data_IF_578932563748
#
_entry.id   IF_578932563748
#
_cell.length_a   1.000
_cell.length_b   1.000
_cell.length_c   1.000
_cell.angle_alpha   90.00
_cell.angle_beta   90.00
_cell.angle_gamma   90.00
#
_symmetry.space_group_name_H-M   'P 1'
#
loop_
_entity.id
_entity.type
_entity.pdbx_description
1 polymer ?
#
# COMPACT_ATOMS: atom_id res chain seq x y z
N UNK A 1 5.14 34.15 -7.02
CA UNK A 1 4.76 33.64 -8.75
C UNK A 1 5.10 32.40 -8.95
N UNK A 2 5.30 31.11 -9.42
CA UNK A 2 5.42 29.87 -9.94
C UNK A 2 4.66 29.38 -11.04
N UNK A 3 4.94 30.26 -12.15
CA UNK A 3 4.29 29.43 -13.30
C UNK A 3 5.01 28.18 -13.91
N UNK A 4 4.36 27.35 -13.10
CA UNK A 4 4.98 25.83 -13.60
C UNK A 4 4.15 24.94 -14.31
N UNK A 5 3.73 25.23 -15.23
CA UNK A 5 2.46 24.90 -16.09
C UNK A 5 3.83 23.28 -16.58
N UNK A 6 3.15 21.98 -16.41
CA UNK A 6 3.81 21.05 -16.72
C UNK A 6 3.13 20.63 -18.23
N UNK A 7 4.79 20.82 -19.52
CA UNK A 7 4.09 20.54 -20.63
C UNK A 7 4.64 19.51 -21.35
N UNK A 8 3.35 18.61 -20.57
CA UNK A 8 3.52 17.32 -21.72
C UNK A 8 3.50 17.03 -22.73
N UNK A 9 4.55 16.50 -23.25
CA UNK A 9 4.91 16.44 -24.30
C UNK A 9 5.25 15.04 -25.05
N UNK A 10 3.93 14.49 -25.37
CA UNK A 10 3.63 12.58 -26.02
C UNK A 10 4.44 12.54 -27.32
N UNK A 11 5.89 12.44 -26.96
CA UNK A 11 6.69 11.91 -28.01
C UNK A 11 6.86 10.75 -28.57
N UNK A 12 6.27 10.09 -29.84
CA UNK A 12 6.10 8.25 -29.87
C UNK A 12 7.71 8.12 -30.46
N UNK A 13 8.49 7.44 -29.44
CA UNK A 13 9.81 7.21 -29.48
C UNK A 13 9.23 5.83 -30.49
N UNK A 14 9.70 5.21 -31.79
CA UNK A 14 9.40 4.05 -32.42
C UNK A 14 10.18 3.30 -32.00
N UNK A 15 9.78 2.08 -31.61
CA UNK A 15 10.44 0.71 -30.74
C UNK A 15 11.01 0.14 -31.59
N UNK A 16 12.29 -0.45 -31.48
CA UNK A 16 12.80 -1.55 -32.24
C UNK A 16 12.60 -2.35 -30.67
N UNK A 17 12.50 -3.71 -30.88
CA UNK A 17 12.24 -5.13 -30.58
C UNK A 17 13.80 -4.93 -29.55
N UNK A 18 13.76 -4.91 -28.27
CA UNK A 18 14.49 -5.12 -26.89
C UNK A 18 14.36 -6.59 -25.98
N UNK A 19 15.32 -7.65 -27.10
CA UNK A 19 15.16 -8.96 -25.79
C UNK A 19 15.66 -8.77 -24.61
N UNK A 20 15.20 -9.42 -23.38
CA UNK A 20 16.14 -9.15 -22.27
C UNK A 20 17.34 -9.85 -22.38
N UNK A 21 18.04 -9.29 -21.88
CA UNK A 21 19.87 -9.80 -21.96
C UNK A 21 20.07 -10.46 -20.46
N UNK A 22 19.89 -11.72 -21.01
CA UNK A 22 20.07 -13.00 -19.63
C UNK A 22 21.61 -13.08 -19.07
N UNK A 23 22.39 -13.31 -18.51
CA UNK A 23 23.07 -13.93 -18.50
C UNK A 23 22.93 -15.39 -17.65
N UNK A 24 23.64 -16.03 -16.67
CA UNK A 24 23.70 -17.06 -15.92
C UNK A 24 23.51 -16.45 -14.06
N UNK A 25 23.50 -15.47 -14.20
CA UNK A 25 23.89 -14.92 -12.96
C UNK A 25 22.84 -13.74 -12.68
N UNK A 26 22.51 -13.16 -14.07
CA UNK A 26 21.40 -11.80 -13.85
C UNK A 26 20.43 -11.58 -15.04
N UNK A 27 19.75 -11.06 -15.15
CA UNK A 27 18.57 -10.69 -16.64
C UNK A 27 18.63 -9.16 -16.26
N UNK A 28 18.69 -8.50 -17.14
CA UNK A 28 18.84 -7.41 -17.44
C UNK A 28 17.32 -6.83 -18.46
N UNK A 29 16.74 -5.81 -18.13
CA UNK A 29 15.64 -5.52 -19.17
C UNK A 29 15.98 -3.87 -18.88
N UNK A 30 15.96 -3.17 -20.65
CA UNK A 30 16.14 -2.25 -20.96
C UNK A 30 14.72 -1.71 -22.01
N UNK A 31 14.19 -0.37 -21.69
CA UNK A 31 13.41 0.17 -22.85
C UNK A 31 13.64 1.53 -23.06
N UNK A 32 15.04 1.19 -23.10
CA UNK A 32 15.31 3.13 -23.21
C UNK A 32 15.26 4.17 -22.38
N UNK A 33 14.02 4.08 -21.74
CA UNK A 33 13.46 5.19 -20.61
C UNK A 33 14.33 4.73 -19.33
N UNK A 34 14.64 3.28 -18.78
CA UNK A 34 14.37 3.12 -17.28
C UNK A 34 15.29 1.44 -17.71
N UNK A 35 16.07 1.00 -16.53
CA UNK A 35 16.77 -0.41 -17.06
C UNK A 35 16.73 -0.65 -15.64
N UNK A 36 16.35 -2.09 -15.83
CA UNK A 36 16.50 -3.07 -14.38
C UNK A 36 17.56 -4.09 -14.54
N UNK A 37 18.28 -4.68 -13.67
CA UNK A 37 18.92 -5.48 -13.53
C UNK A 37 18.20 -6.53 -12.16
N UNK A 38 18.42 -7.94 -12.46
CA UNK A 38 17.51 -8.74 -11.67
C UNK A 38 18.62 -10.09 -11.64
N UNK A 39 18.58 -10.44 -10.16
CA UNK A 39 19.44 -11.61 -9.91
C UNK A 39 18.62 -12.56 -10.47
N UNK A 40 19.83 -13.83 -11.45
CA UNK A 40 18.91 -15.45 -11.90
C UNK A 40 19.91 -16.10 -10.69
N UNK A 41 19.01 -17.31 -10.60
CA UNK A 41 17.43 -17.39 -10.61
C UNK A 41 16.53 -16.88 -9.45
N UNK A 42 17.37 -16.38 -8.51
CA UNK A 42 16.90 -15.66 -6.92
C UNK A 42 15.81 -14.32 -7.25
N UNK A 43 15.90 -13.74 -8.40
CA UNK A 43 14.78 -12.93 -8.61
C UNK A 43 14.38 -11.23 -7.89
N UNK A 44 15.79 -11.16 -7.03
CA UNK A 44 16.17 -10.02 -6.63
C UNK A 44 16.89 -8.95 -7.28
N UNK A 45 15.57 -7.52 -7.49
CA UNK A 45 15.93 -6.76 -7.75
C UNK A 45 17.00 -5.81 -7.63
N UNK A 46 18.58 -5.87 -8.22
CA UNK A 46 19.09 -5.43 -8.01
C UNK A 46 20.01 -4.11 -8.45
N UNK A 47 19.43 -3.84 -9.64
CA UNK A 47 19.64 -2.39 -10.13
C UNK A 47 18.77 -1.60 -10.42
N UNK A 48 18.20 -0.35 -10.45
CA UNK A 48 17.56 0.42 -11.47
C UNK A 48 17.93 1.45 -11.91
N UNK A 49 18.16 1.80 -13.20
CA UNK A 49 18.90 2.97 -13.83
C UNK A 49 18.05 3.91 -14.22
N UNK A 50 17.86 4.83 -14.57
CA UNK A 50 17.39 5.75 -14.64
C UNK A 50 17.83 7.14 -14.77
N UNK A 51 17.35 8.00 -15.63
CA UNK A 51 17.61 9.83 -16.09
C UNK A 51 19.08 9.97 -16.03
N UNK A 52 20.39 9.27 -16.06
CA UNK A 52 21.86 9.42 -16.27
C UNK A 52 22.42 8.59 -14.80
N UNK A 53 21.29 8.45 -13.75
CA UNK A 53 21.75 7.82 -12.08
C UNK A 53 21.79 5.88 -12.73
N UNK A 54 23.18 5.38 -12.45
CA UNK A 54 23.45 4.08 -12.63
C UNK A 54 22.53 3.02 -11.63
N UNK A 55 22.18 3.32 -10.43
CA UNK A 55 21.11 2.85 -9.52
C UNK A 55 20.75 4.14 -8.54
N UNK A 56 19.46 3.21 -9.09
CA UNK A 56 18.35 4.03 -7.63
C UNK A 56 18.53 3.34 -6.51
N UNK A 57 19.06 2.10 -6.24
CA UNK A 57 19.05 1.14 -5.20
C UNK A 57 20.31 1.22 -3.88
N UNK A 58 20.20 1.68 -2.67
CA UNK A 58 21.11 1.02 -1.68
C UNK A 58 21.91 -0.33 -1.73
N UNK A 59 22.51 -0.32 -2.55
CA UNK A 59 23.60 -1.86 -2.42
C UNK A 59 24.42 -2.01 -1.52
N UNK A 60 24.31 -0.80 -0.79
CA UNK A 60 24.90 -0.94 0.61
C UNK A 60 24.09 -1.58 2.20
N UNK A 61 22.95 -1.48 1.68
CA UNK A 61 21.66 -2.12 2.60
C UNK A 61 21.64 -3.20 2.58
N UNK A 62 22.45 -3.81 3.83
CA UNK A 62 22.22 -5.37 4.11
C UNK A 62 21.20 -6.07 4.62
N UNK A 63 20.14 -5.92 3.44
CA UNK A 63 18.66 -6.34 4.09
C UNK A 63 18.78 -8.09 4.92
N UNK A 64 18.56 -7.33 6.99
CA UNK A 64 18.75 -8.80 7.55
C UNK A 64 17.51 -9.93 7.34
N UNK A 65 16.31 -9.56 6.71
CA UNK A 65 15.77 -10.37 5.54
C UNK A 65 15.90 -10.89 4.48
N UNK A 66 16.52 -11.53 4.63
CA UNK A 66 16.18 -12.32 2.82
C UNK A 66 15.16 -12.39 2.20
N UNK A 67 14.50 -11.51 1.51
CA UNK A 67 13.14 -11.51 0.82
C UNK A 67 12.99 -13.08 -0.29
N UNK A 68 11.87 -13.32 -0.96
CA UNK A 68 11.28 -13.95 -1.21
C UNK A 68 12.82 -14.85 -2.43
N UNK A 69 13.12 -16.15 -2.36
CA UNK A 69 14.57 -16.54 -3.51
C UNK A 69 14.09 -17.40 -3.87
N UNK A 70 13.82 -16.55 -5.39
CA UNK A 70 13.29 -18.29 -6.25
C UNK A 70 14.06 -18.79 -6.91
N UNK A 71 14.09 -20.24 -7.17
CA UNK A 71 14.43 -20.92 -7.92
C UNK A 71 14.11 -21.43 -9.41
N UNK A 72 13.15 -21.01 -9.31
CA UNK A 72 13.10 -21.16 -11.40
C UNK A 72 12.91 -19.75 -11.90
N UNK A 73 13.47 -19.58 -13.08
CA UNK A 73 13.27 -18.17 -13.72
C UNK A 73 13.06 -18.84 -14.89
N UNK A 74 11.89 -17.53 -15.72
CA UNK A 74 11.49 -17.77 -17.07
C UNK A 74 10.93 -16.66 -17.79
N UNK A 75 11.17 -16.42 -18.72
CA UNK A 75 10.51 -15.35 -19.67
C UNK A 75 8.59 -16.07 -20.22
N UNK A 76 7.74 -15.11 -19.73
CA UNK A 76 6.69 -15.25 -19.79
C UNK A 76 6.01 -15.02 -21.30
N UNK A 77 6.24 -13.55 -21.50
CA UNK A 77 5.86 -12.60 -22.70
C UNK A 77 7.66 -12.04 -23.00
N UNK A 78 7.56 -11.73 -24.48
CA UNK A 78 8.83 -11.12 -25.56
C UNK A 78 8.22 -10.71 -26.20
N UNK A 79 7.27 -9.76 -26.16
CA UNK A 79 7.23 -8.85 -27.28
C UNK A 79 8.01 -7.55 -27.63
N UNK A 80 7.51 -6.80 -28.54
CA UNK A 80 7.90 -5.49 -29.19
C UNK A 80 8.02 -4.61 -27.81
N UNK A 81 6.47 -4.71 -27.26
CA UNK A 81 5.93 -3.73 -26.46
C UNK A 81 5.86 -3.93 -25.17
N UNK A 82 6.15 -5.02 -24.70
CA UNK A 82 6.41 -5.96 -23.19
C UNK A 82 7.09 -7.26 -23.43
N UNK A 83 7.86 -7.14 -21.96
CA UNK A 83 8.82 -8.26 -21.71
C UNK A 83 8.10 -8.67 -19.74
N UNK A 84 7.73 -9.92 -20.02
CA UNK A 84 7.50 -10.28 -18.72
C UNK A 84 8.40 -11.45 -18.22
N UNK A 85 8.55 -11.10 -16.85
CA UNK A 85 10.00 -12.31 -16.14
C UNK A 85 9.38 -12.94 -14.85
N UNK A 86 9.40 -13.82 -15.03
CA UNK A 86 8.87 -15.07 -13.51
C UNK A 86 9.95 -15.28 -13.05
N UNK A 87 9.69 -15.20 -11.97
CA UNK A 87 10.78 -15.86 -10.80
C UNK A 87 10.04 -16.56 -9.89
N UNK A 88 10.27 -17.89 -9.44
CA UNK A 88 9.49 -19.01 -8.97
C UNK A 88 10.13 -19.11 -7.76
N UNK A 89 9.33 -19.75 -6.52
CA UNK A 89 10.16 -20.08 -5.44
C UNK A 89 8.58 -21.38 -5.19
N UNK A 90 8.91 -22.48 -4.84
CA UNK A 90 7.76 -23.36 -4.36
C UNK A 90 7.88 -23.71 -3.24
N UNK A 91 8.74 -23.06 -1.83
CA UNK A 91 8.86 -23.68 -0.45
C UNK A 91 8.95 -23.03 0.28
N UNK A 92 7.99 -22.54 1.42
CA UNK A 92 6.92 -23.11 1.84
C UNK A 92 5.66 -23.31 1.23
N UNK A 93 5.25 -22.34 0.39
CA UNK A 93 4.41 -21.95 -0.77
C UNK A 93 5.06 -21.81 -1.87
N UNK A 94 3.72 -22.27 -2.69
CA UNK A 94 4.23 -21.73 -4.20
C UNK A 94 3.95 -19.89 -4.61
N UNK A 95 4.71 -19.08 -4.43
CA UNK A 95 5.06 -18.18 -4.83
C UNK A 95 6.00 -17.57 -6.14
N UNK A 96 5.52 -17.06 -7.31
CA UNK A 96 5.73 -16.48 -8.60
C UNK A 96 5.22 -15.01 -8.54
N UNK A 97 6.81 -14.58 -9.00
CA UNK A 97 6.78 -12.92 -9.16
C UNK A 97 7.02 -12.39 -10.14
N UNK A 98 5.95 -12.02 -10.77
CA UNK A 98 6.08 -11.28 -12.08
C UNK A 98 6.78 -9.95 -12.09
N UNK A 99 7.79 -9.42 -13.34
CA UNK A 99 8.21 -8.04 -13.63
C UNK A 99 8.04 -7.74 -14.91
N UNK A 100 7.15 -7.11 -14.82
CA UNK A 100 6.87 -6.53 -16.27
C UNK A 100 7.67 -5.39 -17.10
N UNK A 101 8.04 -4.70 -18.03
CA UNK A 101 8.80 -4.01 -18.30
C UNK A 101 7.76 -3.50 -19.65
N UNK A 102 7.55 -2.36 -20.00
CA UNK A 102 6.88 -2.04 -21.27
C UNK A 102 7.54 -0.65 -21.65
N UNK A 103 7.53 -1.11 -23.29
CA UNK A 103 8.07 -0.45 -24.68
C UNK A 103 7.58 1.61 -24.30
N UNK A 104 8.25 2.06 -23.89
CA UNK A 104 7.40 3.93 -23.82
C UNK A 104 7.02 4.19 -22.67
N UNK A 105 7.18 3.54 -21.40
CA UNK A 105 7.33 3.42 -20.27
C UNK A 105 8.23 3.91 -19.50
N UNK A 106 7.99 4.92 -18.62
CA UNK A 106 9.04 5.15 -17.52
C UNK A 106 8.63 4.52 -16.00
N UNK A 107 8.87 3.34 -16.59
CA UNK A 107 8.47 2.19 -14.70
C UNK A 107 8.25 1.15 -15.59
N UNK A 108 8.00 -0.06 -14.03
CA UNK A 108 7.91 -1.29 -14.33
C UNK A 108 6.56 -1.65 -13.51
N UNK A 109 5.81 -2.79 -13.59
CA UNK A 109 5.09 -3.31 -13.00
C UNK A 109 5.20 -4.36 -12.41
N UNK A 110 4.65 -4.57 -11.08
CA UNK A 110 5.29 -5.73 -10.34
C UNK A 110 4.32 -6.05 -9.28
N UNK A 111 3.95 -7.62 -9.73
CA UNK A 111 2.92 -8.59 -8.50
C UNK A 111 3.29 -9.95 -8.32
N UNK A 112 2.85 -10.78 -7.48
CA UNK A 112 3.15 -11.87 -7.13
C UNK A 112 1.61 -12.90 -6.84
N UNK A 113 2.49 -13.71 -8.09
CA UNK A 113 0.54 -14.98 -7.74
C UNK A 113 1.72 -15.63 -6.14
N UNK A 114 0.39 -16.21 -5.68
CA UNK A 114 0.56 -17.05 -4.46
C UNK A 114 -0.08 -18.17 -5.23
N UNK A 115 0.12 -19.31 -5.30
CA UNK A 115 -0.82 -20.64 -5.44
C UNK A 115 -0.77 -21.29 -4.53
N UNK A 116 -2.00 -22.05 -4.25
CA UNK A 116 -2.22 -23.58 -3.26
C UNK A 116 -0.97 -24.13 -2.80
N UNK A 117 -1.45 -24.02 -1.57
CA UNK A 117 -0.22 -24.91 -0.75
C UNK A 117 -0.51 -26.52 -0.68
N UNK A 118 0.46 -27.01 -1.04
CA UNK A 118 0.35 -28.88 -1.56
C UNK A 118 0.00 -29.34 0.15
N UNK A 119 -0.86 -29.91 0.02
CA UNK A 119 -1.07 -30.93 1.35
C UNK A 119 -0.26 -31.41 1.98
N UNK A 120 1.29 -31.73 1.17
CA UNK A 120 2.05 -32.37 1.91
C UNK A 120 3.03 -31.32 2.59
N UNK A 121 3.11 -30.10 2.19
CA UNK A 121 3.93 -29.02 2.43
C UNK A 121 3.73 -28.97 4.14
N UNK A 122 4.80 -28.78 4.68
CA UNK A 122 5.06 -28.68 6.53
C UNK A 122 4.16 -27.15 7.13
N UNK A 123 3.56 -27.14 8.17
CA UNK A 123 2.96 -26.21 8.46
C UNK A 123 3.94 -24.91 9.07
N UNK A 124 3.74 -23.32 8.81
CA UNK A 124 4.44 -22.31 8.63
C UNK A 124 3.97 -21.09 8.92
N UNK A 125 4.31 -19.95 9.58
CA UNK A 125 3.48 -18.69 9.76
C UNK A 125 3.39 -17.87 8.84
N UNK A 126 2.92 -17.54 8.39
CA UNK A 126 3.50 -16.17 6.87
C UNK A 126 2.76 -15.04 7.91
N UNK A 127 3.25 -14.34 8.86
CA UNK A 127 3.24 -13.06 9.04
C UNK A 127 2.71 -11.87 8.32
N UNK A 128 3.63 -12.10 7.87
CA UNK A 128 3.74 -10.77 6.51
C UNK A 128 4.35 -10.89 5.23
N UNK A 129 3.82 -10.57 4.06
CA UNK A 129 4.32 -10.30 2.65
C UNK A 129 4.40 -8.85 2.27
N UNK A 130 5.82 -8.20 2.15
CA UNK A 130 5.97 -6.54 1.52
C UNK A 130 6.81 -6.94 0.01
N UNK A 131 6.34 -6.09 -0.24
CA UNK A 131 7.35 -5.59 -2.06
C UNK A 131 8.23 -4.38 -1.04
N UNK A 132 9.96 -4.08 -0.96
CA UNK A 132 10.07 -3.41 -0.31
C UNK A 132 11.09 -2.65 -1.27
N UNK A 133 11.01 -1.41 -1.41
CA UNK A 133 12.14 -0.35 -2.29
C UNK A 133 13.31 0.15 -1.09
N UNK A 134 14.43 -0.05 -1.22
CA UNK A 134 15.62 0.47 -0.50
C UNK A 134 16.06 1.52 -1.49
N UNK A 135 16.12 3.13 -1.76
CA UNK A 135 16.46 3.33 -2.32
C UNK A 135 17.74 4.58 -2.23
N UNK A 136 18.99 4.91 -2.64
CA UNK A 136 20.56 5.78 -2.49
C UNK A 136 20.10 6.89 -1.28
N UNK A 137 20.47 6.13 0.00
CA UNK A 137 20.62 7.54 1.11
C UNK A 137 21.41 8.58 0.74
N UNK A 138 21.99 8.71 -0.34
CA UNK A 138 23.00 10.13 -0.62
C UNK A 138 22.13 10.71 -1.86
N UNK A 139 20.98 10.19 -2.48
CA UNK A 139 19.98 11.40 -3.26
C UNK A 139 18.61 11.24 -3.07
N UNK A 140 18.14 10.16 -2.09
CA UNK A 140 16.42 10.31 -1.89
C UNK A 140 16.49 10.78 -0.44
N UNK A 141 15.99 11.89 0.03
CA UNK A 141 16.27 12.72 1.11
C UNK A 141 14.14 13.21 1.37
N UNK A 142 13.59 13.67 0.56
CA UNK A 142 12.34 13.92 0.54
C UNK A 142 11.43 13.18 0.43
N UNK A 143 10.50 12.98 1.29
CA UNK A 143 9.19 12.23 1.07
C UNK A 143 7.73 12.30 1.00
N UNK A 144 6.98 11.50 0.48
CA UNK A 144 5.71 12.51 -0.24
C UNK A 144 4.94 11.49 -0.10
N UNK A 145 3.81 11.28 0.61
CA UNK A 145 2.39 10.26 0.53
C UNK A 145 1.16 11.20 0.52
N UNK A 146 0.88 12.39 0.83
CA UNK A 146 -0.34 13.41 1.07
C UNK A 146 0.51 14.80 0.84
N UNK A 147 -0.29 15.80 0.11
CA UNK A 147 -0.20 16.94 0.39
C UNK A 147 0.37 17.57 1.93
N UNK A 148 -0.21 17.00 3.14
CA UNK A 148 -0.09 16.79 3.97
C UNK A 148 1.04 16.03 4.67
N UNK A 149 1.26 14.83 4.04
CA UNK A 149 2.36 14.48 4.75
C UNK A 149 3.62 13.72 3.83
N UNK A 150 4.01 15.02 3.71
CA UNK A 150 5.63 15.13 2.85
C UNK A 150 6.37 15.93 3.56
N UNK A 151 7.40 15.56 3.48
CA UNK A 151 8.81 16.42 4.44
C UNK A 151 9.97 15.53 3.86
N UNK A 152 11.16 16.16 4.09
CA UNK A 152 12.41 15.81 4.55
C UNK A 152 12.69 14.84 5.73
N UNK A 153 12.58 13.35 5.66
CA UNK A 153 13.04 12.76 6.43
C UNK A 153 14.29 12.41 7.30
N UNK A 154 14.03 11.73 8.36
CA UNK A 154 15.23 11.99 9.34
C UNK A 154 16.01 10.45 7.95
N UNK A 155 17.03 10.50 8.71
CA UNK A 155 18.38 9.13 7.97
C UNK A 155 18.21 7.95 9.01
N UNK A 156 18.58 6.63 9.06
CA UNK A 156 18.94 5.63 9.44
C UNK A 156 19.83 6.00 10.50
N UNK A 157 20.64 6.75 10.09
CA UNK A 157 21.86 7.03 10.69
C UNK A 157 21.53 8.29 12.00
N UNK A 158 20.34 9.15 12.24
CA UNK A 158 20.02 9.94 13.21
C UNK A 158 19.18 8.96 14.31
N UNK A 159 19.22 8.08 13.78
CA UNK A 159 18.59 6.84 15.26
C UNK A 159 19.77 6.22 15.74
N UNK A 160 20.68 6.47 15.67
CA UNK A 160 21.96 5.75 16.64
C UNK A 160 21.73 6.15 18.06
N UNK A 161 22.28 5.73 19.06
CA UNK A 161 22.12 6.04 20.35
C UNK A 161 23.12 7.37 20.81
N UNK A 162 23.80 7.84 19.60
CA UNK A 162 24.70 9.28 19.80
C UNK A 162 23.80 10.39 19.26
N UNK A 163 22.81 10.34 18.75
CA UNK A 163 21.98 11.31 17.63
C UNK A 163 20.50 11.09 18.42
N UNK A 164 20.37 10.18 18.77
CA UNK A 164 18.85 10.43 19.46
C UNK A 164 18.56 9.81 20.64
N UNK A 165 17.20 9.75 21.10
CA UNK A 165 16.94 8.65 22.47
C UNK A 165 16.03 8.11 22.70
N UNK A 166 15.53 7.12 22.56
CA UNK A 166 15.06 6.01 22.96
C UNK A 166 13.71 6.77 23.98
N UNK A 167 12.48 6.30 23.52
CA UNK A 167 11.23 6.31 23.94
C UNK A 167 10.51 5.30 24.63
N UNK A 168 9.42 5.42 25.39
CA UNK A 168 8.88 4.31 26.01
C UNK A 168 8.19 3.11 25.32
N UNK A 169 8.20 3.93 24.07
CA UNK A 169 8.22 2.71 23.26
C UNK A 169 9.21 2.68 21.84
N UNK A 170 9.93 1.06 21.86
CA UNK A 170 10.85 1.10 21.05
C UNK A 170 10.93 1.36 19.64
N UNK A 171 10.20 1.67 19.20
CA UNK A 171 9.41 2.65 17.92
C UNK A 171 9.94 3.97 17.64
N UNK A 172 9.71 4.57 18.75
CA UNK A 172 9.67 6.13 18.44
C UNK A 172 10.97 6.80 18.78
N UNK A 173 11.97 7.82 18.54
CA UNK A 173 13.03 8.33 18.89
C UNK A 173 12.61 9.70 18.81
N UNK A 174 13.64 10.40 19.91
CA UNK A 174 13.56 11.64 19.81
C UNK A 174 15.38 12.37 19.33
N UNK A 175 15.16 13.02 18.20
CA UNK A 175 15.87 13.58 17.49
C UNK A 175 17.02 14.74 18.51
N UNK A 176 18.41 13.85 18.71
CA UNK A 176 18.63 15.11 19.70
C UNK A 176 19.90 15.70 18.94
N UNK A 177 20.65 15.12 18.26
CA UNK A 177 21.77 15.33 17.41
C UNK A 177 21.29 14.99 16.04
N UNK A 178 20.66 15.21 14.98
CA UNK A 178 20.28 14.91 13.50
C UNK A 178 21.78 15.55 12.29
N UNK A 179 21.38 14.71 11.48
CA UNK A 179 22.18 15.26 10.36
C UNK A 179 21.68 16.24 9.68
N UNK A 180 20.30 16.65 9.77
CA UNK A 180 19.48 17.65 9.59
C UNK A 180 19.34 18.49 10.79
N UNK A 181 19.87 20.05 11.27
CA UNK A 181 19.38 20.54 11.99
C UNK A 181 18.01 20.78 12.14
N UNK A 182 17.48 20.73 11.11
CA UNK A 182 15.81 21.16 11.65
C UNK A 182 14.85 20.62 12.14
N UNK A 183 15.51 18.74 12.12
CA UNK A 183 14.52 17.80 12.42
C UNK A 183 15.18 17.90 13.96
N UNK A 184 15.89 18.39 14.17
CA UNK A 184 16.29 18.29 16.47
C UNK A 184 15.12 19.03 16.93
N UNK A 185 15.16 18.21 18.17
CA UNK A 185 13.74 18.07 19.10
C UNK A 185 12.59 17.57 18.33
N UNK A 186 12.31 17.18 17.17
CA UNK A 186 11.73 15.99 16.85
C UNK A 186 11.32 14.68 17.02
N UNK A 187 10.15 13.93 17.25
CA UNK A 187 10.34 12.35 17.43
C UNK A 187 9.76 11.85 16.43
N UNK A 188 10.66 10.59 15.41
CA UNK A 188 10.04 9.81 14.63
C UNK A 188 9.99 8.75 15.21
N UNK A 189 8.28 8.09 14.73
CA UNK A 189 8.30 6.89 14.23
C UNK A 189 7.65 6.30 13.27
N UNK A 190 7.87 4.93 13.23
CA UNK A 190 7.54 4.44 11.46
C UNK A 190 6.07 4.43 11.56
N UNK A 191 5.06 4.36 12.93
CA UNK A 191 3.73 4.57 12.71
C UNK A 191 3.34 5.80 11.62
N UNK A 192 4.06 7.19 12.04
CA UNK A 192 3.79 7.87 11.62
C UNK A 192 3.26 8.60 9.90
N UNK A 193 4.29 6.77 9.14
CA UNK A 193 3.95 7.22 7.73
C UNK A 193 3.16 6.64 7.70
N UNK A 194 1.61 5.67 7.93
CA UNK A 194 0.68 4.80 7.71
C UNK A 194 -0.75 5.42 7.09
N UNK A 195 -1.35 4.89 6.42
CA UNK A 195 -2.42 5.46 5.67
C UNK A 195 -3.63 4.17 5.54
N UNK A 196 -4.85 4.55 5.54
CA UNK A 196 -5.74 3.80 5.05
C UNK A 196 -5.98 2.67 4.01
N UNK A 197 -6.10 2.21 3.87
CA UNK A 197 -6.54 1.48 2.48
C UNK A 197 -7.50 2.23 1.59
N UNK A 198 -8.22 3.37 1.85
CA UNK A 198 -8.77 4.00 0.97
C UNK A 198 -8.31 5.30 0.70
N UNK A 199 -6.92 5.51 1.55
CA UNK A 199 -6.70 6.73 1.08
C UNK A 199 -5.16 6.84 0.83
N UNK A 200 -4.55 5.57 0.55
CA UNK A 200 -3.41 5.17 -0.19
C UNK A 200 -3.47 4.79 -1.37
N UNK A 201 -2.50 5.18 -2.01
CA UNK A 201 -3.08 5.07 -4.08
C UNK A 201 -1.65 5.36 -4.63
N UNK A 202 -1.10 6.72 -4.02
CA UNK A 202 0.31 6.62 -4.20
C UNK A 202 1.28 7.27 -2.86
N UNK A 203 2.29 6.60 -3.34
CA UNK A 203 3.78 7.05 -2.27
C UNK A 203 4.79 7.54 -2.61
N UNK A 204 5.98 7.76 -2.43
CA UNK A 204 7.43 7.98 -3.04
C UNK A 204 8.30 9.10 -2.40
N UNK A 205 9.13 9.28 -2.84
CA UNK A 205 10.64 9.61 -2.89
C UNK A 205 11.46 10.73 -3.83
N UNK A 206 11.30 12.04 -3.55
CA UNK A 206 12.26 12.60 -4.50
C UNK A 206 13.64 12.96 -4.27
N UNK A 207 15.01 12.75 -4.79
CA UNK A 207 16.04 13.05 -4.83
C UNK A 207 16.54 14.29 -4.99
N UNK A 208 17.58 15.02 -4.30
CA UNK A 208 17.84 16.21 -4.06
C UNK A 208 18.95 15.98 -4.96
N UNK A 209 19.03 17.33 -5.68
CA UNK A 209 20.43 17.13 -6.29
C UNK A 209 20.06 17.18 -8.40
N UNK A 210 21.02 17.18 -8.95
CA UNK A 210 21.02 16.76 -10.36
C UNK A 210 21.48 15.91 -10.89
N UNK A 211 20.98 14.60 -11.44
CA UNK A 211 19.24 15.17 -11.91
C UNK A 211 18.28 15.08 -10.66
N UNK A 212 17.19 15.80 -10.25
CA UNK A 212 15.72 15.42 -9.87
C UNK A 212 15.12 14.73 -10.30
N UNK A 213 15.42 13.14 -9.33
CA UNK A 213 13.93 12.15 -9.80
C UNK A 213 13.26 11.68 -8.87
N UNK A 214 12.11 11.45 -9.18
CA UNK A 214 11.06 10.82 -8.29
C UNK A 214 10.92 9.12 -8.45
N UNK A 215 10.77 8.57 -7.52
CA UNK A 215 11.03 7.08 -7.38
C UNK A 215 8.97 7.20 -6.39
N UNK A 216 7.91 6.75 -7.22
CA UNK A 216 6.91 6.51 -6.96
C UNK A 216 6.49 4.99 -6.99
N UNK A 217 5.54 4.47 -5.95
CA UNK A 217 4.47 3.32 -5.46
C UNK A 217 3.00 3.89 -6.06
N UNK A 218 2.70 2.83 -7.07
CA UNK A 218 1.46 3.11 -7.56
C UNK A 218 0.79 2.35 -7.22
N UNK A 219 -0.75 2.08 -6.22
CA UNK A 219 -1.35 0.63 -5.95
C UNK A 219 -2.49 1.01 -7.00
N UNK A 220 -2.84 0.26 -7.77
CA UNK A 220 -3.83 0.62 -8.73
C UNK A 220 -5.32 -0.11 -8.00
N UNK A 221 -4.87 -1.16 -7.38
CA UNK A 221 -6.33 -1.86 -6.60
C UNK A 221 -5.99 -2.38 -5.15
N UNK A 222 -6.80 -2.52 -4.39
CA UNK A 222 -6.80 -3.03 -3.28
C UNK A 222 -7.29 -4.39 -2.80
N UNK A 223 -7.98 -5.39 -3.98
CA UNK A 223 -7.88 -6.62 -4.43
C UNK A 223 -7.12 -7.55 -3.21
N UNK A 224 -5.96 -7.49 -3.35
CA UNK A 224 -4.96 -8.18 -2.64
C UNK A 224 -4.43 -8.14 -0.98
N UNK A 225 -5.29 -6.71 -0.66
CA UNK A 225 -5.16 -6.49 0.69
C UNK A 225 -6.27 -7.12 1.82
N UNK A 226 -5.77 -7.40 3.15
CA UNK A 226 -6.94 -7.14 3.87
C UNK A 226 -7.02 -6.33 5.31
N UNK A 227 -8.15 -6.54 5.46
CA UNK A 227 -8.99 -5.68 6.58
C UNK A 227 -9.71 -4.32 5.83
N UNK A 228 -10.21 -4.62 5.13
CA UNK A 228 -11.40 -3.50 4.51
C UNK A 228 -10.73 -2.23 3.85
N UNK A 229 -11.58 -1.22 3.95
CA UNK A 229 -10.95 -0.20 3.50
C UNK A 229 -10.39 0.81 4.86
N UNK A 230 -10.90 0.65 6.19
CA UNK A 230 -10.05 1.86 7.00
C UNK A 230 -8.81 0.91 7.09
N UNK A 231 -8.37 0.02 6.79
CA UNK A 231 -7.19 -0.50 7.88
C UNK A 231 -5.63 0.27 7.62
N UNK A 232 -5.13 0.75 8.25
CA UNK A 232 -3.67 1.67 8.45
C UNK A 232 -2.72 0.67 7.74
N UNK A 233 -1.97 1.12 7.11
CA UNK A 233 -1.18 0.28 6.35
C UNK A 233 0.23 1.26 6.22
N UNK A 234 1.73 1.14 6.50
CA UNK A 234 2.70 1.83 6.44
C UNK A 234 3.05 1.53 4.94
N UNK A 235 3.26 3.10 4.64
CA UNK A 235 3.78 3.31 2.74
C UNK A 235 5.29 3.88 3.01
N UNK A 236 5.84 4.51 3.88
CA UNK A 236 6.95 5.07 4.40
C UNK A 236 7.91 4.43 5.42
N UNK A 237 9.04 4.62 5.60
CA UNK A 237 9.52 4.51 6.97
C UNK A 237 11.14 5.37 7.01
N UNK A 238 11.67 5.45 8.20
CA UNK A 238 13.05 5.99 8.40
C UNK A 238 14.43 5.70 7.19
N UNK A 239 14.71 6.65 6.74
CA UNK A 239 15.28 6.45 5.51
C UNK A 239 14.73 5.74 4.41
N UNK A 240 15.52 6.39 3.10
CA UNK A 240 14.67 6.30 1.36
C UNK A 240 13.94 4.47 1.40
N UNK A 241 12.76 4.46 2.21
CA UNK A 241 12.01 3.45 2.13
C UNK A 241 10.79 3.06 1.81
N UNK A 242 10.48 2.33 0.39
CA UNK A 242 8.83 2.29 0.55
C UNK A 242 8.26 0.91 0.83
N UNK A 243 7.33 0.69 1.35
CA UNK A 243 6.52 -0.28 2.01
C UNK A 243 5.08 -0.33 1.50
N UNK A 244 4.62 -1.67 1.64
CA UNK A 244 3.04 -2.33 1.84
C UNK A 244 2.46 -3.23 2.43
N UNK A 245 1.37 -3.26 3.33
CA UNK A 245 1.15 -3.60 4.31
C UNK A 245 -0.34 -4.04 4.63
N UNK A 246 -1.40 -4.76 5.73
CA UNK A 246 -2.55 -5.52 5.71
C UNK A 246 -2.48 -5.73 7.60
N UNK A 247 -3.99 -6.15 7.74
CA UNK A 247 -4.90 -6.37 8.76
C UNK A 247 -5.11 -5.51 10.05
N UNK A 248 -6.92 -5.66 9.83
CA UNK A 248 -7.63 -5.37 10.85
C UNK A 248 -7.97 -3.99 11.73
N UNK A 249 -8.89 -3.27 12.14
CA UNK A 249 -10.43 -4.04 13.00
C UNK A 249 -11.11 -3.11 13.32
N UNK A 250 -12.43 -2.30 13.87
CA UNK A 250 -13.37 -2.04 14.23
C UNK A 250 -14.11 -1.53 15.39
N UNK A 251 -15.12 -0.99 16.17
CA UNK A 251 -16.72 -1.04 15.68
C UNK A 251 -17.50 0.17 16.32
N UNK A 252 -18.72 0.96 15.51
CA UNK A 252 -20.25 2.04 16.05
C UNK A 252 -20.77 3.49 15.18
N UNK A 253 -21.84 3.52 15.35
CA UNK A 253 -22.84 3.23 16.81
C UNK A 253 -24.10 3.83 16.08
N UNK A 254 -25.82 3.73 15.57
CA UNK A 254 -26.94 4.28 15.32
C UNK A 254 -28.23 3.94 14.87
N UNK A 255 -29.18 4.57 15.14
CA UNK A 255 -31.02 4.26 14.79
C UNK A 255 -31.84 3.54 13.56
N UNK A 256 -32.59 3.07 13.54
CA UNK A 256 -33.36 2.02 12.48
C UNK A 256 -34.60 3.14 12.09
N UNK A 257 -34.79 4.09 11.14
CA UNK A 257 -35.45 4.76 9.78
C UNK A 257 -34.72 3.87 8.62
N UNK A 258 -35.71 3.39 7.58
CA UNK A 258 -35.07 3.75 6.02
C UNK A 258 -34.90 4.87 5.55
N UNK A 259 -33.49 5.41 5.48
CA UNK A 259 -32.91 6.31 5.09
C UNK A 259 -31.45 5.77 3.79
N UNK A 260 -31.45 7.07 2.92
CA UNK A 260 -30.26 6.42 2.34
C UNK A 260 -29.37 6.18 2.66
N UNK A 261 -28.48 4.68 2.32
CA UNK A 261 -27.35 4.74 2.94
C UNK A 261 -25.79 5.14 2.37
N UNK A 262 -26.01 7.07 2.44
CA UNK A 262 -25.11 7.67 1.96
C UNK A 262 -23.53 6.97 2.25
N UNK A 263 -22.52 7.18 1.29
CA UNK A 263 -21.42 7.30 1.80
C UNK A 263 -20.91 5.76 2.47
N UNK A 264 -21.63 5.07 2.67
CA UNK A 264 -21.68 3.76 3.67
C UNK A 264 -20.57 2.79 2.43
N UNK A 265 -19.12 2.29 2.60
CA UNK A 265 -18.80 1.25 2.41
C UNK A 265 -19.57 -0.21 1.95
N UNK A 266 -19.59 -0.40 0.80
CA UNK A 266 -20.31 -2.30 0.69
C UNK A 266 -18.90 -2.67 -0.42
N UNK A 267 -18.72 -4.06 0.17
CA UNK A 267 -18.31 -5.23 -0.08
C UNK A 267 -18.52 -6.49 -0.35
N UNK A 268 -17.56 -7.45 -1.38
CA UNK A 268 -17.77 -8.51 -1.48
C UNK A 268 -16.81 -9.13 -1.05
N UNK A 269 -16.74 -10.43 0.07
CA UNK A 269 -15.63 -11.12 0.36
C UNK A 269 -15.79 -12.06 0.79
N UNK A 270 -14.81 -12.72 0.46
CA UNK A 270 -15.04 -14.80 1.38
C UNK A 270 -15.45 -15.22 2.60
N UNK A 271 -15.36 -14.11 3.20
CA UNK A 271 -15.26 -13.90 4.78
C UNK A 271 -16.97 -14.44 4.98
N UNK A 272 -17.82 -15.31 5.87
CA UNK A 272 -19.11 -15.67 5.93
C UNK A 272 -19.63 -15.46 7.39
N UNK A 273 -18.83 -14.72 8.09
CA UNK A 273 -19.19 -14.26 9.68
C UNK A 273 -19.38 -12.65 9.85
N UNK A 274 -20.11 -12.28 10.80
CA UNK A 274 -20.39 -11.19 11.14
C UNK A 274 -19.08 -10.32 11.60
N UNK A 275 -18.48 -9.40 11.31
CA UNK A 275 -17.23 -8.47 11.60
C UNK A 275 -16.15 -9.38 10.46
N UNK A 276 -16.28 -10.59 10.22
CA UNK A 276 -15.50 -11.61 8.91
C UNK A 276 -14.30 -10.52 8.06
N UNK A 277 -15.36 -9.60 7.62
CA UNK A 277 -14.41 -8.96 5.96
C UNK A 277 -13.21 -8.02 7.07
N UNK A 278 -13.25 -7.58 7.78
CA UNK A 278 -11.76 -7.10 8.54
C UNK A 278 -10.93 -7.72 8.75
N UNK A 279 -11.07 -8.97 9.63
CA UNK A 279 -10.15 -10.10 9.53
C UNK A 279 -10.18 -11.06 8.72
N UNK A 280 -10.70 -11.42 7.36
CA UNK A 280 -10.09 -12.17 6.39
C UNK A 280 -9.33 -12.20 5.65
N UNK A 281 -8.30 -13.14 5.16
CA UNK A 281 -7.19 -13.11 4.64
C UNK A 281 -6.95 -14.42 3.96
N UNK A 282 -7.87 -14.99 3.46
CA UNK A 282 -7.52 -16.00 2.53
C UNK A 282 -8.09 -16.21 0.98
N UNK A 283 -8.99 -14.90 1.03
CA UNK A 283 -9.22 -14.45 -0.09
C UNK A 283 -9.41 -13.15 -0.48
N UNK A 284 -10.04 -13.21 -2.20
CA UNK A 284 -10.19 -11.32 -2.61
C UNK A 284 -11.30 -10.99 -2.02
N UNK A 285 -11.00 -9.60 -1.72
CA UNK A 285 -12.30 -8.56 -1.32
C UNK A 285 -12.53 -7.44 -2.37
N UNK A 286 -13.39 -7.24 -2.53
CA UNK A 286 -13.98 -5.91 -3.33
C UNK A 286 -14.66 -5.30 -3.02
N UNK A 287 -14.76 -3.69 -3.00
CA UNK A 287 -15.45 -2.72 -2.18
C UNK A 287 -15.33 -1.37 -2.89
N UNK A 288 -16.79 -0.64 -2.67
CA UNK A 288 -16.82 0.56 -3.38
C UNK A 288 -17.52 1.31 -2.42
N UNK A 289 -17.59 2.60 -2.44
CA UNK A 289 -18.28 3.95 -1.67
C UNK A 289 -20.10 3.69 -2.21
N UNK A 290 -21.00 4.08 -1.90
CA UNK A 290 -22.09 4.39 -2.15
C UNK A 290 -22.44 6.01 -2.44
N UNK A 291 -22.66 6.31 -3.26
CA UNK A 291 -23.30 7.53 -4.17
C UNK A 291 -24.12 8.33 -2.53
N UNK A 292 -24.65 9.46 -3.29
CA UNK A 292 -25.59 10.23 -2.45
C UNK A 292 -27.10 10.05 -2.05
N UNK A 293 -27.29 8.84 -2.82
CA UNK A 293 -28.46 8.10 -2.98
C UNK A 293 -28.47 6.38 -1.97
N UNK A 294 -27.17 6.01 -1.46
CA UNK A 294 -27.04 4.62 -1.28
C UNK A 294 -27.00 3.97 -2.18
N UNK A 295 -26.97 3.86 -3.92
CA UNK A 295 -26.71 3.14 -5.03
C UNK A 295 -25.20 3.26 -5.13
N UNK A 296 -25.21 1.71 -5.83
CA UNK A 296 -23.36 1.23 -5.71
C UNK A 296 -23.42 0.41 -6.57
N UNK A 297 -22.34 0.14 -7.30
CA UNK A 297 -21.98 -1.29 -8.35
C UNK A 297 -20.76 -1.09 -8.15
N UNK A 298 -20.36 -2.55 -7.70
CA UNK A 298 -18.84 -3.12 -7.70
C UNK A 298 -18.40 -3.95 -9.13
N UNK A 299 -17.72 -3.52 -9.73
CA UNK A 299 -17.05 -3.44 -10.88
C UNK A 299 -16.39 -4.37 -11.40
N UNK A 300 -15.91 -5.90 -12.40
CA UNK A 300 -14.51 -6.34 -12.20
C UNK A 300 -14.30 -7.40 -11.24
N UNK A 301 -15.58 -7.94 -10.14
CA UNK A 301 -15.18 -9.01 -9.71
C UNK A 301 -15.16 -10.54 -10.03
N UNK A 302 -14.26 -11.32 -9.53
CA UNK A 302 -13.88 -12.49 -10.04
C UNK A 302 -15.11 -13.37 -9.64
N UNK A 303 -15.01 -14.39 -10.77
CA UNK A 303 -16.19 -15.08 -10.47
C UNK A 303 -15.87 -15.79 -8.58
N UNK A 304 -17.25 -16.57 -8.16
CA UNK A 304 -16.90 -16.92 -6.94
C UNK A 304 -17.71 -16.93 -5.83
N UNK A 305 -18.08 -17.16 -4.70
CA UNK A 305 -19.43 -16.78 -3.97
C UNK A 305 -18.85 -16.28 -2.77
N UNK A 306 -19.19 -14.92 -2.25
CA UNK A 306 -18.68 -14.32 -1.54
C UNK A 306 -20.36 -14.35 -0.56
N UNK A 307 -19.49 -13.63 0.99
CA UNK A 307 -20.38 -12.69 1.63
C UNK A 307 -20.92 -11.07 0.80
N UNK A 308 -21.98 -10.36 1.16
CA UNK A 308 -22.33 -8.92 1.16
C UNK A 308 -21.72 -8.35 2.32
N UNK A 309 -21.11 -7.94 2.35
CA UNK A 309 -20.55 -6.69 3.80
C UNK A 309 -20.46 -5.56 3.38
N UNK A 310 -21.08 -4.98 4.44
CA UNK A 310 -21.03 -3.19 4.70
C UNK A 310 -21.25 -2.33 6.05
N UNK A 311 -20.53 -0.89 5.89
CA UNK A 311 -20.94 -0.40 7.00
C UNK A 311 -20.99 1.00 6.40
N UNK A 312 -21.88 2.36 7.22
CA UNK A 312 -22.68 3.07 6.72
C UNK A 312 -21.79 4.13 7.92
N UNK A 313 -21.38 5.07 7.32
CA UNK A 313 -20.58 6.55 8.25
C UNK A 313 -22.21 6.67 9.30
N UNK A 314 -21.86 6.81 9.97
CA UNK A 314 -22.45 7.48 11.40
C UNK A 314 -23.66 6.31 12.00
N UNK A 315 -23.68 4.98 11.73
CA UNK A 315 -24.33 3.42 12.43
C UNK A 315 -23.30 2.56 12.53
N UNK A 316 -23.94 1.53 13.83
CA UNK A 316 -23.54 0.37 14.13
C UNK A 316 -23.06 -0.43 13.32
N UNK A 317 -21.64 -0.85 13.74
CA UNK A 317 -21.46 -2.15 13.14
C UNK A 317 -20.82 -3.01 11.94
N UNK A 318 -21.19 -4.15 11.45
CA UNK A 318 -21.04 -4.59 9.91
C UNK A 318 -22.17 -4.81 9.59
N UNK A 319 -22.36 -5.05 8.28
CA UNK A 319 -23.74 -5.33 7.75
C UNK A 319 -22.95 -6.90 7.25
N UNK A 320 -23.39 -7.92 7.07
CA UNK A 320 -23.59 -8.76 6.52
C UNK A 320 -24.98 -9.45 5.59
N UNK A 321 -25.85 -9.99 4.77
CA UNK A 321 -26.11 -10.12 3.92
C UNK A 321 -26.12 -12.11 4.72
N UNK A 322 -27.42 -12.55 4.89
CA UNK A 322 -27.45 -13.92 5.05
C UNK A 322 -27.57 -14.85 3.48
N UNK A 323 -27.66 -14.06 2.58
CA UNK A 323 -27.52 -14.62 1.42
C UNK A 323 -25.91 -14.16 1.18
N UNK A 324 -25.23 -15.39 0.23
CA UNK A 324 -24.28 -15.08 0.08
C UNK A 324 -24.27 -15.03 -2.15
N UNK A 325 -23.79 -14.58 -2.46
CA UNK A 325 -23.55 -13.41 -3.57
C UNK A 325 -22.64 -14.35 -4.88
N UNK A 326 -23.20 -14.77 -5.69
CA UNK A 326 -22.62 -15.89 -6.70
C UNK A 326 -22.33 -14.91 -8.09
N UNK A 327 -21.30 -14.43 -8.35
CA UNK A 327 -20.97 -13.78 -9.47
C UNK A 327 -20.22 -14.97 -10.50
N UNK A 328 -20.65 -14.74 -11.48
CA UNK A 328 -20.38 -15.96 -12.66
C UNK A 328 -19.56 -15.32 -13.57
N UNK A 329 -18.81 -15.17 -14.69
CA UNK A 329 -17.62 -14.65 -15.49
C UNK A 329 -18.48 -13.96 -16.54
N UNK A 330 -18.59 -12.90 -16.50
CA UNK A 330 -19.44 -11.89 -17.53
C UNK A 330 -21.00 -11.51 -17.57
N UNK A 331 -21.31 -11.70 -16.14
CA UNK A 331 -22.74 -11.97 -15.36
C UNK A 331 -22.82 -10.42 -14.53
N UNK A 332 -24.17 -9.72 -14.90
CA UNK A 332 -24.69 -9.06 -13.50
C UNK A 332 -25.31 -9.67 -12.43
N UNK A 333 -25.71 -9.10 -11.69
CA UNK A 333 -26.31 -9.80 -10.48
C UNK A 333 -26.61 -8.44 -9.55
N UNK A 334 -27.48 -8.47 -9.69
CA UNK A 334 -28.69 -7.62 -9.27
C UNK A 334 -28.91 -7.73 -7.75
N UNK A 335 -28.23 -7.17 -6.58
CA UNK A 335 -28.63 -7.49 -5.22
C UNK A 335 -30.28 -7.13 -4.93
N UNK A 336 -31.07 -6.01 -5.53
CA UNK A 336 -32.09 -5.28 -4.67
C UNK A 336 -31.87 -4.55 -4.09
N UNK A 337 -32.53 -3.92 -2.69
CA UNK A 337 -32.74 -3.34 -2.19
C UNK A 337 -31.95 -4.02 -1.08
N UNK A 338 -30.90 -3.77 -0.58
CA UNK A 338 -29.73 -4.03 -0.03
C UNK A 338 -30.20 -2.99 1.65
N UNK A 339 -30.82 -3.87 2.75
CA UNK A 339 -31.52 -3.35 3.52
C UNK A 339 -30.71 -3.61 5.12
N UNK A 340 -29.67 -2.36 5.71
CA UNK A 340 -29.29 -2.42 6.98
C UNK A 340 -29.85 -2.27 7.91
N UNK A 341 -30.17 -3.24 8.55
CA UNK A 341 -30.72 -2.76 10.35
C UNK A 341 -29.43 -3.20 11.80
N UNK A 342 -29.23 -1.52 11.33
CA UNK A 342 -28.13 -1.41 12.60
C UNK A 342 -28.68 -1.49 14.33
N UNK A 343 -27.34 -2.53 15.23
CA UNK A 343 -27.71 -2.90 16.07
C UNK A 343 -28.43 -2.01 17.49
N UNK A 344 -28.98 -1.30 17.54
CA UNK A 344 -29.41 -0.72 18.54
C UNK A 344 -30.48 -0.44 19.02
N UNK A 345 -31.03 -0.79 20.34
CA UNK A 345 -32.46 -0.45 20.46
C UNK A 345 -32.53 0.55 21.88
N UNK A 346 -33.42 0.97 21.58
CA UNK A 346 -33.81 2.36 22.68
C UNK A 346 -33.17 3.84 22.21
N UNK A 347 -34.00 4.49 23.39
CA UNK A 347 -33.16 5.90 23.31
C UNK A 347 -31.62 6.08 23.43
N UNK A 348 -31.26 7.07 22.63
CA UNK A 348 -29.69 7.17 22.94
C UNK A 348 -29.58 8.66 24.19
N UNK A 349 -29.39 8.26 25.42
CA UNK A 349 -28.92 9.29 26.21
C UNK A 349 -27.93 10.47 26.12
N UNK A 350 -27.33 9.81 25.35
CA UNK A 350 -25.75 10.33 25.08
C UNK A 350 -24.90 10.11 24.32
N UNK A 351 -24.03 11.03 23.11
CA UNK A 351 -23.35 10.78 22.55
C UNK A 351 -22.26 11.44 22.49
N UNK A 352 -20.59 11.20 22.13
CA UNK A 352 -19.80 11.85 21.97
C UNK A 352 -19.03 11.45 20.68
N UNK A 353 -18.77 12.24 19.75
CA UNK A 353 -17.60 12.06 18.40
C UNK A 353 -19.23 11.48 17.87
N UNK A 354 -18.93 11.48 16.64
CA UNK A 354 -19.73 11.10 15.20
C UNK A 354 -18.99 9.52 15.19
N UNK A 355 -19.97 8.57 15.06
CA UNK A 355 -19.97 6.95 14.23
C UNK A 355 -19.24 7.09 13.05
N UNK A 356 -18.48 7.78 12.36
CA UNK A 356 -18.06 7.42 10.96
C UNK A 356 -16.65 6.49 11.03
N UNK A 357 -15.49 5.69 12.36
CA UNK A 357 -14.80 4.95 12.55
C UNK A 357 -13.14 6.07 12.40
N UNK A 358 -13.95 7.75 12.53
CA UNK A 358 -12.29 8.68 12.86
C UNK A 358 -12.41 9.02 13.94
N UNK A 359 -11.54 10.03 14.46
CA UNK A 359 -11.04 10.58 16.24
C UNK A 359 -12.12 12.33 15.51
N UNK A 360 -12.60 12.59 14.19
CA UNK A 360 -12.67 13.36 13.99
C UNK A 360 -14.01 14.31 14.94
N UNK A 361 -13.94 15.45 15.25
CA UNK A 361 -14.61 16.34 16.45
C UNK A 361 -14.52 15.80 17.89
N UNK A 362 -13.19 14.86 18.08
CA UNK A 362 -13.02 15.06 19.66
C UNK A 362 -12.24 15.95 20.30
N UNK A 363 -11.91 16.46 21.13
CA UNK A 363 -10.78 17.43 21.77
C UNK A 363 -9.73 16.22 21.83
N UNK A 364 -8.62 16.83 21.01
CA UNK A 364 -7.02 16.32 21.47
C UNK A 364 -6.08 16.99 21.96
N UNK A 365 -5.70 17.06 23.10
CA UNK A 365 -4.80 18.25 23.66
C UNK A 365 -3.84 18.55 23.17
N UNK A 366 -2.97 19.72 22.45
CA UNK A 366 -2.06 19.49 21.89
C UNK A 366 -0.86 18.70 22.92
N UNK A 367 -0.21 18.12 21.47
CA UNK A 367 1.60 17.49 22.54
C UNK A 367 2.12 18.25 23.26
N UNK A 368 2.86 17.54 24.24
CA UNK A 368 4.12 18.25 25.07
C UNK A 368 4.87 18.21 24.01
N UNK A 369 5.15 19.55 23.91
CA UNK A 369 6.45 20.34 23.48
C UNK A 369 7.78 20.15 23.39
N UNK A 370 8.24 18.99 24.21
CA UNK A 370 9.19 18.49 24.41
C UNK A 370 9.27 17.10 23.60
N UNK A 371 8.33 16.66 22.79
CA UNK A 371 8.00 15.49 22.16
C UNK A 371 7.04 15.55 20.89
N UNK A 372 7.52 17.20 20.17
CA UNK A 372 6.47 17.55 18.97
C UNK A 372 7.02 16.37 18.20
N UNK A 373 6.18 16.50 16.47
CA UNK A 373 6.76 16.02 15.33
C UNK A 373 6.30 17.44 14.44
N UNK A 374 6.88 18.10 13.77
CA UNK A 374 6.80 19.03 12.53
C UNK A 374 5.90 18.81 11.58
N UNK A 375 5.52 17.29 11.39
CA UNK A 375 4.84 16.98 10.15
C UNK A 375 2.83 17.76 10.82
N UNK A 376 2.55 17.32 11.74
CA UNK A 376 1.53 17.41 12.20
C UNK A 376 0.90 18.09 13.07
N UNK A 377 1.97 19.57 13.57
CA UNK A 377 1.35 20.86 13.64
C UNK A 377 0.30 21.42 13.28
N UNK A 378 0.11 21.47 12.20
CA UNK A 378 -0.82 21.69 10.85
C UNK A 378 -1.80 20.88 10.84
N UNK A 379 -1.19 19.73 11.04
CA UNK A 379 -2.67 18.60 10.53
C UNK A 379 -4.06 18.52 10.60
N UNK A 380 -4.90 18.15 9.74
CA UNK A 380 -6.62 17.79 10.14
C UNK A 380 -6.85 17.00 10.96
N UNK A 381 -6.09 16.21 10.97
CA UNK A 381 -5.60 15.02 11.84
C UNK A 381 -5.06 14.85 13.40
N UNK A 382 -5.64 16.26 13.67
CA UNK A 382 -5.57 16.48 15.16
C UNK A 382 -6.12 15.57 16.01
#
# INVERSE_FOLDING_TARGET
MYDGRDLMVLQQLSGLPFPPYATTRSVTLDNGLAKLTISRPDGSLTGISYGGMDNLLDVQSKSSSRGLRATEYSVVNSSKDCIELSFRSNLPISIDKRIIMRSGVSGFYCYATIYERSTASPAFDLVQTRMVFILRRDKFHYMAITDEKQRIMPMPEDRLPNRCQELIVPEAVLLTNPINPDLKGEVDDKYQYSMDNKDGGLHGWISSGSPTIGFWVVIPTNEYRNGGPTKQNLTCHTGPTCLTLHADFAPGFVSGALIPAKSAYVGLSVARTEGGWEVESKGYQFWVQTDSTGAFSINNVIPGIYGLHGWVPGFVGNYLDKKLVNISAGSETELGNVIYLPTRDGPTVWEIGFPDRTATGFYVPDVNPMYINKLFINSPEK
#
